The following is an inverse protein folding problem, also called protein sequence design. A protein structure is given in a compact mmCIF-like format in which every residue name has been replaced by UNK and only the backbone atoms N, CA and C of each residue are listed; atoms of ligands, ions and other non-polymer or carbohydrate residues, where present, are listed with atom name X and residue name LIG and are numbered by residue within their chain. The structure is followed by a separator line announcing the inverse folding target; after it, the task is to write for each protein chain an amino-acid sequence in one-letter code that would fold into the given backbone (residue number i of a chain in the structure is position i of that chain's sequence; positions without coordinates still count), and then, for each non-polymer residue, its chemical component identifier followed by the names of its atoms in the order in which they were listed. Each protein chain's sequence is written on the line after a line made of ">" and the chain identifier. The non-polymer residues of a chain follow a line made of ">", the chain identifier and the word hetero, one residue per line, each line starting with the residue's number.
data_IF_882655161962
#
_entry.id   IF_882655161962
#
_cell.length_a   1.000
_cell.length_b   1.000
_cell.length_c   1.000
_cell.angle_alpha   90.00
_cell.angle_beta   90.00
_cell.angle_gamma   90.00
#
_symmetry.space_group_name_H-M   'P 1'
#
loop_
_entity.id
_entity.type
_entity.pdbx_description
1 polymer ?
#
# COMPACT_ATOMS: atom_id res chain seq x y z
N UNK A 1 23.51 -8.06 6.56
CA UNK A 1 24.48 -6.01 6.43
C UNK A 1 23.30 -5.34 5.63
N UNK A 2 23.42 -4.33 6.19
CA UNK A 2 21.72 -3.43 6.16
C UNK A 2 22.28 -2.82 4.50
N UNK A 3 21.45 -3.02 3.64
CA UNK A 3 21.00 -1.99 2.60
C UNK A 3 20.82 -0.70 3.15
N UNK A 4 21.60 0.37 3.02
CA UNK A 4 21.06 1.37 3.05
C UNK A 4 19.83 2.12 2.23
N UNK A 5 18.86 2.20 2.76
CA UNK A 5 17.48 2.67 2.61
C UNK A 5 17.49 3.79 2.15
N UNK A 6 18.09 3.78 1.19
CA UNK A 6 18.08 5.12 0.03
C UNK A 6 16.52 5.92 0.20
N UNK A 7 16.01 6.78 0.42
CA UNK A 7 14.89 7.26 0.28
C UNK A 7 14.56 7.62 -1.12
N UNK A 8 13.41 7.40 -1.60
CA UNK A 8 13.20 7.47 -3.04
C UNK A 8 12.28 9.57 -3.57
N UNK A 9 14.19 10.28 -3.54
CA UNK A 9 14.16 11.30 -4.35
C UNK A 9 13.70 11.36 -6.25
N UNK A 10 12.46 11.10 -6.43
CA UNK A 10 12.36 10.84 -7.82
C UNK A 10 12.65 9.18 -8.29
N UNK A 11 13.15 9.29 -9.61
CA UNK A 11 13.21 8.47 -10.06
C UNK A 11 14.75 7.15 -9.97
N UNK A 12 15.29 8.08 -9.08
CA UNK A 12 16.27 7.10 -8.62
C UNK A 12 15.61 6.17 -7.60
N UNK A 13 14.52 5.75 -7.25
CA UNK A 13 14.04 4.43 -6.49
C UNK A 13 14.03 3.19 -7.10
N UNK A 14 15.37 2.39 -6.91
CA UNK A 14 15.69 1.16 -7.51
C UNK A 14 15.58 0.17 -6.61
N UNK A 15 14.08 -0.28 -7.09
CA UNK A 15 13.34 -2.01 -6.13
C UNK A 15 12.67 -2.53 -7.11
N UNK A 16 12.87 -2.85 -8.29
CA UNK A 16 12.44 -3.78 -9.56
C UNK A 16 13.54 -4.94 -9.57
N UNK A 17 12.84 -6.53 -9.68
CA UNK A 17 13.70 -7.06 -9.91
C UNK A 17 14.51 -6.61 -11.25
N UNK A 18 15.03 -5.93 -12.05
CA UNK A 18 15.40 -5.53 -13.13
C UNK A 18 16.07 -3.87 -12.79
N UNK A 19 16.21 -3.49 -11.94
CA UNK A 19 16.99 -2.35 -11.46
C UNK A 19 16.36 -1.21 -12.02
N UNK A 20 15.24 -1.24 -12.69
CA UNK A 20 14.51 -0.32 -13.29
C UNK A 20 13.30 0.66 -12.34
N UNK A 21 13.65 1.85 -12.65
CA UNK A 21 12.71 2.47 -11.63
C UNK A 21 11.46 2.87 -11.72
N UNK A 22 10.58 2.26 -10.90
CA UNK A 22 8.85 2.00 -10.94
C UNK A 22 8.02 3.67 -10.23
N UNK A 23 9.21 4.74 -10.50
CA UNK A 23 8.68 6.30 -10.08
C UNK A 23 8.04 6.49 -10.94
N UNK A 24 6.67 6.77 -10.67
CA UNK A 24 5.81 7.68 -12.33
C UNK A 24 5.43 8.85 -11.65
N UNK A 25 5.22 10.14 -12.19
CA UNK A 25 4.60 11.69 -12.26
C UNK A 25 3.15 11.04 -13.03
N UNK A 26 2.23 11.61 -12.08
CA UNK A 26 0.64 11.29 -12.57
C UNK A 26 0.67 12.56 -13.71
N UNK A 27 1.16 13.66 -13.77
CA UNK A 27 1.24 14.51 -14.04
C UNK A 27 2.15 14.61 -15.83
N UNK A 28 3.16 13.77 -16.12
CA UNK A 28 4.34 13.59 -16.82
C UNK A 28 4.69 14.78 -16.79
N UNK A 29 5.10 15.24 -16.49
CA UNK A 29 5.50 16.69 -15.92
C UNK A 29 7.45 16.84 -15.56
N UNK A 30 7.83 15.46 -15.02
CA UNK A 30 9.13 15.29 -14.81
C UNK A 30 9.85 14.69 -15.75
N UNK A 31 10.75 15.61 -15.79
CA UNK A 31 12.75 15.44 -17.07
C UNK A 31 13.48 15.21 -16.61
N UNK A 32 14.12 14.57 -16.37
CA UNK A 32 15.88 14.62 -16.34
C UNK A 32 16.27 16.03 -16.90
N UNK A 33 16.92 16.80 -16.47
CA UNK A 33 17.94 17.89 -17.02
C UNK A 33 19.02 17.79 -16.51
N UNK A 34 19.81 18.15 -17.36
CA UNK A 34 21.51 18.33 -16.87
C UNK A 34 21.79 19.43 -16.64
N UNK A 35 22.01 19.68 -14.94
CA UNK A 35 22.66 21.49 -14.66
C UNK A 35 23.71 20.97 -13.90
N UNK A 36 24.72 21.76 -14.77
CA UNK A 36 26.29 21.38 -14.69
C UNK A 36 27.01 20.04 -14.66
N UNK A 37 27.47 19.42 -13.90
CA UNK A 37 28.06 18.06 -13.90
C UNK A 37 26.53 16.80 -13.62
N UNK A 38 25.64 17.56 -12.62
CA UNK A 38 24.35 16.23 -12.58
C UNK A 38 23.25 16.24 -13.19
N UNK A 39 22.85 14.83 -13.32
CA UNK A 39 21.54 14.98 -14.19
C UNK A 39 20.40 14.97 -12.43
N UNK A 40 19.69 16.15 -12.30
CA UNK A 40 18.60 16.39 -11.91
C UNK A 40 17.28 16.51 -12.37
N UNK A 41 16.34 15.92 -11.85
CA UNK A 41 15.22 15.67 -12.20
C UNK A 41 13.93 16.80 -11.94
N UNK A 42 13.88 17.38 -13.03
CA UNK A 42 12.73 18.68 -13.12
C UNK A 42 11.86 18.67 -13.27
N UNK A 43 10.79 19.77 -12.41
CA UNK A 43 9.40 19.42 -12.58
C UNK A 43 9.05 20.73 -13.79
N UNK A 44 8.58 20.43 -14.45
CA UNK A 44 8.21 21.54 -15.53
C UNK A 44 6.82 21.83 -15.28
N UNK A 45 6.24 21.66 -14.57
CA UNK A 45 4.99 22.30 -13.92
C UNK A 45 5.34 23.16 -12.54
N UNK A 46 5.74 22.67 -12.59
CA UNK A 46 6.38 23.93 -11.25
C UNK A 46 7.43 24.67 -11.28
N UNK A 47 8.23 24.24 -12.23
CA UNK A 47 9.26 24.88 -12.71
C UNK A 47 10.75 24.79 -11.29
N UNK A 48 10.22 23.86 -10.60
CA UNK A 48 11.19 23.39 -9.52
C UNK A 48 12.09 22.11 -9.39
N UNK A 49 12.71 21.31 -9.27
CA UNK A 49 13.55 20.25 -8.85
C UNK A 49 12.28 19.37 -8.09
N UNK A 50 12.50 18.29 -8.78
CA UNK A 50 11.32 17.18 -7.99
C UNK A 50 11.77 16.56 -6.06
N UNK A 51 10.51 16.99 -5.61
CA UNK A 51 10.67 16.59 -4.35
C UNK A 51 10.28 14.80 -4.26
N UNK A 52 10.19 14.13 -5.14
CA UNK A 52 10.00 12.27 -5.03
C UNK A 52 8.88 12.23 -4.50
N UNK A 53 8.70 11.25 -3.70
CA UNK A 53 8.01 10.29 -2.78
C UNK A 53 6.32 11.50 -2.26
N UNK A 54 7.10 13.01 -1.86
CA UNK A 54 6.28 13.87 -1.35
C UNK A 54 5.27 14.31 -2.19
N UNK A 55 5.59 14.10 -3.12
CA UNK A 55 4.44 15.27 -4.01
C UNK A 55 3.30 14.12 -4.16
N UNK A 56 2.20 14.80 -4.39
CA UNK A 56 0.68 14.45 -4.57
C UNK A 56 0.50 13.35 -5.59
N UNK A 57 1.37 13.80 -6.61
CA UNK A 57 1.34 13.42 -7.90
C UNK A 57 2.28 12.18 -8.25
N UNK A 58 2.39 12.05 -7.25
CA UNK A 58 3.79 10.73 -7.14
C UNK A 58 3.04 9.31 -7.10
N UNK A 59 3.75 8.53 -8.28
CA UNK A 59 2.80 6.98 -7.63
C UNK A 59 4.04 5.52 -8.04
N UNK A 60 4.06 5.12 -7.90
CA UNK A 60 4.64 3.64 -8.18
C UNK A 60 3.94 2.96 -8.99
N UNK A 61 4.18 2.54 -10.19
CA UNK A 61 4.18 1.11 -11.02
C UNK A 61 3.32 0.26 -10.46
N UNK A 62 4.26 -0.45 -9.21
CA UNK A 62 3.71 -1.40 -8.88
C UNK A 62 2.54 -1.29 -7.83
N UNK A 63 2.00 -0.06 -7.69
CA UNK A 63 0.64 0.79 -6.50
C UNK A 63 0.80 0.33 -5.65
N UNK A 64 2.08 0.33 -5.09
CA UNK A 64 2.54 0.12 -3.48
C UNK A 64 3.54 1.90 -3.36
N UNK A 65 3.06 2.83 -3.09
CA UNK A 65 4.07 3.62 -2.36
C UNK A 65 3.52 3.67 -1.03
N UNK A 66 4.75 3.41 -0.18
CA UNK A 66 4.76 3.79 1.21
C UNK A 66 4.69 5.50 1.32
N UNK A 67 4.38 6.10 2.64
CA UNK A 67 4.62 7.33 3.25
C UNK A 67 5.95 7.17 3.40
N UNK A 68 6.55 6.29 3.51
CA UNK A 68 8.32 6.86 3.78
C UNK A 68 9.00 6.72 2.23
N UNK A 69 8.12 6.58 1.14
CA UNK A 69 8.57 6.56 -0.19
C UNK A 69 9.73 5.34 -0.55
N UNK A 70 9.04 4.54 -0.28
CA UNK A 70 9.34 3.37 -1.32
C UNK A 70 8.46 2.50 -2.24
N UNK A 71 8.54 2.29 -3.15
CA UNK A 71 7.65 1.29 -3.96
C UNK A 71 8.23 -0.06 -3.51
N UNK A 72 7.10 -0.50 -2.95
CA UNK A 72 7.08 -2.16 -3.08
C UNK A 72 6.42 -2.36 -3.97
N UNK A 73 6.30 -4.11 -4.26
CA UNK A 73 6.29 -4.93 -4.83
C UNK A 73 4.84 -5.38 -4.25
N UNK A 74 3.99 -4.83 -4.50
CA UNK A 74 2.63 -5.27 -3.53
C UNK A 74 2.17 -7.02 -4.65
N UNK A 75 2.61 -7.85 -3.86
CA UNK A 75 2.59 -9.53 -3.98
C UNK A 75 0.72 -9.37 -4.70
N UNK A 76 0.73 -9.90 -5.80
CA UNK A 76 -0.78 -10.21 -6.46
C UNK A 76 -1.06 -11.57 -5.47
N UNK A 77 -1.91 -11.34 -4.13
CA UNK A 77 -2.28 -11.94 -3.15
C UNK A 77 -2.17 -11.59 -2.10
N UNK A 78 -1.47 -10.60 -1.54
CA UNK A 78 -1.87 -9.95 -0.24
C UNK A 78 -3.12 -9.18 -0.52
N UNK A 79 -4.39 -9.81 -0.84
CA UNK A 79 -5.61 -9.91 -0.59
C UNK A 79 -5.41 -9.47 0.95
N UNK A 80 -5.85 -8.87 1.66
CA UNK A 80 -5.89 -9.21 3.07
C UNK A 80 -7.17 -9.79 3.31
N UNK A 81 -6.58 -10.58 3.62
CA UNK A 81 -8.07 -12.25 4.47
C UNK A 81 -9.10 -11.68 4.73
N UNK A 82 -9.73 -10.51 3.87
CA UNK A 82 -11.18 -10.11 4.32
C UNK A 82 -12.10 -11.58 5.00
N UNK A 83 -11.57 -11.73 6.55
CA UNK A 83 -12.45 -12.84 6.41
C UNK A 83 -14.02 -12.76 5.95
N UNK A 84 -14.28 -13.59 5.11
CA UNK A 84 -15.93 -13.52 4.75
C UNK A 84 -17.17 -12.91 5.67
N UNK A 85 -17.77 -11.96 5.42
CA UNK A 85 -18.56 -11.42 6.49
C UNK A 85 -19.30 -12.45 6.97
N UNK A 86 -19.84 -12.83 5.61
CA UNK A 86 -21.08 -14.03 5.51
C UNK A 86 -20.13 -15.32 6.37
N UNK A 87 -19.56 -15.46 6.35
CA UNK A 87 -18.84 -16.64 6.62
C UNK A 87 -19.16 -16.40 8.63
N UNK A 88 -18.07 -15.54 8.77
CA UNK A 88 -18.32 -15.27 10.27
C UNK A 88 -19.86 -15.18 10.90
N UNK A 89 -20.28 -13.85 10.21
CA UNK A 89 -22.13 -14.37 10.29
C UNK A 89 -22.68 -15.47 10.92
N UNK A 90 -22.40 -16.17 9.85
CA UNK A 90 -22.83 -17.72 10.11
C UNK A 90 -22.51 -18.60 11.20
N UNK A 91 -20.77 -18.54 11.23
CA UNK A 91 -20.26 -19.20 12.33
C UNK A 91 -21.46 -18.73 14.00
N UNK A 92 -21.33 -17.26 14.42
CA UNK A 92 -21.88 -16.74 15.47
C UNK A 92 -23.24 -17.34 15.42
N UNK A 93 -23.82 -17.37 14.25
CA UNK A 93 -25.49 -17.94 14.07
C UNK A 93 -25.39 -19.33 15.31
N UNK A 94 -24.66 -20.01 14.82
CA UNK A 94 -24.55 -21.26 14.91
C UNK A 94 -23.97 -21.57 16.41
N UNK A 95 -23.58 -20.74 17.12
CA UNK A 95 -22.77 -20.92 18.38
C UNK A 95 -24.23 -19.92 19.19
N UNK A 96 -24.46 -19.40 18.82
CA UNK A 96 -26.13 -18.77 19.32
C UNK A 96 -26.91 -19.85 19.62
N UNK A 97 -27.31 -20.83 18.35
CA UNK A 97 -28.92 -21.56 18.60
C UNK A 97 -27.77 -22.60 19.12
N UNK A 98 -26.63 -23.43 19.51
CA UNK A 98 -26.29 -23.71 20.74
C UNK A 98 -26.62 -23.23 22.01
N UNK A 99 -25.97 -22.59 22.22
CA UNK A 99 -26.18 -21.28 23.36
C UNK A 99 -27.82 -21.46 24.26
N UNK A 100 -28.91 -20.61 23.02
CA UNK A 100 -29.94 -21.06 23.10
C UNK A 100 -30.44 -22.37 23.36
N UNK A 101 -29.75 -23.40 22.81
CA UNK A 101 -30.79 -24.73 23.07
C UNK A 101 -30.34 -25.50 24.47
N UNK A 102 -29.11 -25.50 24.71
CA UNK A 102 -28.94 -25.54 26.01
C UNK A 102 -29.40 -24.47 27.17
N UNK A 103 -29.79 -23.56 27.20
CA UNK A 103 -30.85 -22.33 27.93
C UNK A 103 -32.36 -23.02 28.10
N UNK A 104 -32.33 -23.64 26.88
CA UNK A 104 -34.18 -24.30 26.93
C UNK A 104 -33.66 -25.41 27.61
N UNK A 105 -32.68 -26.53 27.28
CA UNK A 105 -32.61 -27.33 28.32
C UNK A 105 -32.65 -26.98 30.20
N UNK A 106 -31.95 -26.10 30.55
CA UNK A 106 -31.94 -25.38 31.86
C UNK A 106 -33.00 -24.68 32.30
N UNK A 107 -33.71 -24.51 31.37
CA UNK A 107 -34.90 -23.64 31.78
C UNK A 107 -34.70 -21.96 31.98
N UNK A 108 -33.69 -21.34 31.61
CA UNK A 108 -33.74 -19.99 31.50
C UNK A 108 -33.52 -19.70 30.62
N UNK A 109 -34.70 -19.49 29.60
CA UNK A 109 -35.24 -19.03 28.38
C UNK A 109 -35.25 -17.08 28.21
N UNK A 110 -35.27 -16.84 29.33
CA UNK A 110 -35.38 -15.24 29.64
C UNK A 110 -34.18 -14.61 29.60
N UNK A 111 -32.91 -15.37 29.58
CA UNK A 111 -31.61 -14.87 30.00
C UNK A 111 -31.05 -14.61 28.49
N UNK A 112 -31.54 -14.41 27.56
CA UNK A 112 -30.99 -14.21 25.89
C UNK A 112 -32.02 -13.28 25.55
#
# INVERSE_FOLDING_TARGET
>A
MSGARELCLGPRCAFGPNGSSLFRCGKRALRPTIRGNKIVFWCTWLNDECIGAKCQYAYCEARALTPDGLCTIKAKGAEEKRADIVLEAKKMENEVKKIEHHLKKYGLKDYL
#
